data_IF_559972950663
#
_entry.id   IF_559972950663
#
_cell.length_a   1.000
_cell.length_b   1.000
_cell.length_c   1.000
_cell.angle_alpha   90.00
_cell.angle_beta   90.00
_cell.angle_gamma   90.00
#
_symmetry.space_group_name_H-M   'P 1'
#
loop_
_entity.id
_entity.type
_entity.pdbx_description
1 polymer ?
#
# COMPACT_ATOMS: atom_id res chain seq x y z
N UNK A 1 -55.46 -12.62 -37.24
CA UNK A 1 -54.51 -12.12 -35.94
C UNK A 1 -53.51 -12.89 -35.53
N UNK A 2 -52.80 -13.01 -35.30
CA UNK A 2 -51.37 -13.51 -34.59
C UNK A 2 -50.79 -12.35 -34.37
N UNK A 3 -50.64 -12.24 -33.43
CA UNK A 3 -49.52 -10.88 -32.46
C UNK A 3 -48.40 -10.74 -32.81
N UNK A 4 -48.24 -9.68 -33.03
CA UNK A 4 -46.51 -9.23 -32.87
C UNK A 4 -45.56 -9.74 -32.02
N UNK A 5 -44.22 -10.75 -32.42
CA UNK A 5 -43.43 -11.07 -31.27
C UNK A 5 -42.12 -10.48 -32.23
N UNK A 6 -42.02 -8.97 -32.08
CA UNK A 6 -40.58 -8.49 -32.69
C UNK A 6 -40.04 -7.23 -31.67
N UNK A 7 -40.86 -6.95 -30.87
CA UNK A 7 -40.44 -5.87 -29.71
C UNK A 7 -39.82 -5.96 -29.08
N UNK A 8 -39.61 -7.03 -28.09
CA UNK A 8 -38.66 -7.22 -26.74
C UNK A 8 -37.11 -7.38 -27.20
N UNK A 9 -35.98 -7.07 -27.90
CA UNK A 9 -35.08 -7.30 -28.24
C UNK A 9 -33.79 -6.27 -27.82
N UNK A 10 -34.85 -4.75 -27.64
CA UNK A 10 -33.98 -3.77 -27.97
C UNK A 10 -34.11 -2.76 -26.78
N UNK A 11 -34.24 -3.23 -25.64
CA UNK A 11 -34.45 -2.46 -24.69
C UNK A 11 -33.38 -3.24 -23.26
N UNK A 12 -31.70 -3.11 -24.09
CA UNK A 12 -30.62 -2.81 -22.96
C UNK A 12 -30.74 -1.43 -22.14
N UNK A 13 -31.18 -1.43 -20.95
CA UNK A 13 -31.37 0.31 -20.33
C UNK A 13 -29.72 1.23 -20.43
N UNK A 14 -30.07 2.11 -20.71
CA UNK A 14 -29.08 3.18 -21.16
C UNK A 14 -28.08 3.82 -19.55
N UNK A 15 -28.70 3.05 -18.23
CA UNK A 15 -28.33 3.39 -17.28
C UNK A 15 -27.24 2.36 -17.16
N UNK A 16 -26.43 1.23 -17.75
CA UNK A 16 -25.27 1.02 -17.65
C UNK A 16 -24.09 1.52 -18.33
N UNK A 17 -24.05 2.85 -19.24
CA UNK A 17 -23.26 3.47 -19.37
C UNK A 17 -22.71 4.36 -18.48
N UNK A 18 -23.87 5.12 -18.09
CA UNK A 18 -23.81 6.32 -16.53
C UNK A 18 -23.10 5.78 -15.29
N UNK A 19 -23.22 4.39 -15.25
CA UNK A 19 -22.06 3.41 -13.93
C UNK A 19 -20.44 3.58 -14.22
N UNK A 20 -20.48 3.21 -15.43
CA UNK A 20 -18.69 3.12 -15.77
C UNK A 20 -18.08 4.57 -15.94
N UNK A 21 -18.79 5.54 -16.67
CA UNK A 21 -18.02 6.88 -16.45
C UNK A 21 -18.04 7.62 -15.25
N UNK A 22 -18.62 7.15 -14.17
CA UNK A 22 -18.61 7.61 -13.05
C UNK A 22 -17.71 7.32 -12.00
N UNK A 23 -17.29 6.13 -12.36
CA UNK A 23 -16.19 5.21 -11.55
C UNK A 23 -14.76 5.32 -11.78
N UNK A 24 -14.73 5.69 -13.36
CA UNK A 24 -13.56 6.13 -13.96
C UNK A 24 -13.09 7.64 -13.32
N UNK A 25 -14.05 8.46 -13.56
CA UNK A 25 -14.31 9.73 -12.97
C UNK A 25 -13.32 9.87 -11.42
N UNK A 26 -13.98 9.21 -10.85
CA UNK A 26 -13.50 8.96 -8.96
C UNK A 26 -12.27 8.41 -8.86
N UNK A 27 -12.14 7.72 -9.51
CA UNK A 27 -10.31 7.10 -9.31
C UNK A 27 -9.52 7.88 -9.97
N UNK A 28 -10.13 8.81 -11.69
CA UNK A 28 -8.84 10.25 -11.82
C UNK A 28 -8.63 10.99 -10.36
N UNK A 29 -10.21 11.63 -10.00
CA UNK A 29 -10.01 12.62 -9.18
C UNK A 29 -9.33 12.18 -7.73
N UNK A 30 -9.27 10.90 -7.09
CA UNK A 30 -8.63 10.60 -6.20
C UNK A 30 -7.13 10.12 -6.40
N UNK A 31 -6.44 10.59 -7.86
CA UNK A 31 -4.94 10.25 -8.04
C UNK A 31 -4.46 11.84 -8.07
N UNK A 32 -5.15 13.23 -7.39
CA UNK A 32 -4.18 14.05 -8.04
C UNK A 32 -3.48 14.49 -6.61
N UNK A 33 -1.91 14.17 -6.44
CA UNK A 33 -1.21 14.72 -5.72
C UNK A 33 -1.08 16.19 -5.63
N UNK A 34 -1.71 17.16 -6.44
CA UNK A 34 -1.51 18.26 -5.87
C UNK A 34 -2.58 18.63 -5.16
N UNK A 35 -3.68 18.36 -5.33
CA UNK A 35 -4.99 19.04 -4.52
C UNK A 35 -4.69 18.49 -2.66
N UNK A 36 -3.35 17.54 -2.26
CA UNK A 36 -3.29 17.21 -1.23
C UNK A 36 -1.93 18.24 -0.65
N UNK A 37 -1.31 18.70 -1.99
CA UNK A 37 -0.27 19.90 -1.19
C UNK A 37 -0.87 21.30 -0.99
N UNK A 38 -2.00 21.77 -2.06
CA UNK A 38 -2.84 22.80 -1.73
C UNK A 38 -3.54 22.88 -0.20
N UNK A 39 -4.10 21.62 -0.04
CA UNK A 39 -4.54 21.30 1.43
C UNK A 39 -3.81 21.36 2.89
N UNK A 40 -2.57 20.72 2.53
CA UNK A 40 -1.43 20.69 3.46
C UNK A 40 -0.64 22.45 3.71
N UNK A 41 -0.84 22.92 3.09
CA UNK A 41 -0.64 24.48 3.00
C UNK A 41 -1.49 25.62 3.44
N UNK A 42 -3.37 24.83 3.31
CA UNK A 42 -4.39 25.67 4.23
C UNK A 42 -4.62 24.70 5.02
N UNK A 43 -3.86 23.45 5.50
CA UNK A 43 -4.16 22.81 6.92
C UNK A 43 -3.37 23.11 7.96
N UNK A 44 -2.34 24.79 7.84
CA UNK A 44 -2.16 25.35 8.77
C UNK A 44 -2.50 26.50 9.62
N UNK A 45 -4.21 26.69 9.40
CA UNK A 45 -4.94 27.91 9.38
C UNK A 45 -6.25 27.69 9.56
N UNK A 46 -6.86 26.45 9.93
CA UNK A 46 -8.27 26.05 10.18
C UNK A 46 -8.22 25.03 11.56
N UNK A 47 -8.81 25.67 12.76
CA UNK A 47 -9.29 25.96 14.03
C UNK A 47 -10.34 24.95 13.67
N UNK A 48 -10.79 24.29 14.80
CA UNK A 48 -11.91 22.86 15.28
C UNK A 48 -12.64 22.90 14.22
N UNK A 49 -12.89 22.21 13.49
CA UNK A 49 -14.86 21.87 12.88
C UNK A 49 -14.32 20.05 13.08
N UNK A 50 -15.41 19.79 14.14
CA UNK A 50 -16.42 18.57 14.36
C UNK A 50 -17.02 18.12 12.92
N UNK A 51 -15.99 17.38 11.93
CA UNK A 51 -17.21 16.66 10.82
C UNK A 51 -16.42 16.01 10.00
N UNK A 52 -16.74 14.83 9.18
CA UNK A 52 -17.61 14.33 8.89
C UNK A 52 -17.10 12.76 10.07
N UNK A 53 -17.05 12.42 11.07
CA UNK A 53 -16.24 10.92 11.81
C UNK A 53 -17.07 9.59 10.84
N UNK A 54 -18.00 9.73 9.82
CA UNK A 54 -18.99 8.98 9.06
C UNK A 54 -17.95 8.92 7.84
N UNK A 55 -17.18 9.75 7.47
CA UNK A 55 -16.48 9.84 6.36
C UNK A 55 -15.26 8.67 6.60
N UNK A 56 -14.44 8.88 7.42
CA UNK A 56 -13.66 8.45 7.94
C UNK A 56 -13.79 7.29 8.56
N UNK A 57 -14.95 7.00 8.82
CA UNK A 57 -15.22 5.56 9.24
C UNK A 57 -15.58 4.68 8.18
N UNK A 58 -16.16 5.49 6.90
CA UNK A 58 -16.42 4.94 5.89
C UNK A 58 -15.18 4.19 5.19
N UNK A 59 -14.94 5.18 4.90
CA UNK A 59 -13.15 4.92 4.57
C UNK A 59 -12.57 3.91 5.14
N UNK A 60 -12.19 3.92 6.64
CA UNK A 60 -12.13 3.02 7.55
C UNK A 60 -12.57 1.01 6.97
N UNK A 61 -13.81 1.26 6.99
CA UNK A 61 -14.51 0.27 6.75
C UNK A 61 -14.09 -0.41 5.59
N UNK A 62 -14.27 0.49 4.00
CA UNK A 62 -13.72 0.37 3.09
C UNK A 62 -12.63 -0.12 2.80
N UNK A 63 -11.52 0.39 3.29
CA UNK A 63 -10.06 0.45 3.72
C UNK A 63 -10.03 -1.43 4.07
N UNK A 64 -11.01 -1.32 5.09
CA UNK A 64 -10.53 -2.93 6.01
C UNK A 64 -11.44 -3.93 4.81
N UNK A 65 -12.23 -3.63 4.36
CA UNK A 65 -12.92 -4.71 3.27
C UNK A 65 -12.77 -4.53 1.80
N UNK A 66 -11.47 -4.40 1.55
CA UNK A 66 -10.85 -4.50 0.36
C UNK A 66 -11.33 -5.59 -0.28
N UNK A 67 -10.85 -6.55 0.17
CA UNK A 67 -11.45 -7.97 -0.14
C UNK A 67 -12.73 -8.29 -0.75
N UNK A 68 -14.01 -7.36 -0.17
CA UNK A 68 -15.28 -7.52 -0.89
C UNK A 68 -15.32 -6.81 -1.85
N UNK A 69 -14.52 -6.05 -1.94
CA UNK A 69 -14.80 -5.04 -3.82
C UNK A 69 -14.72 -5.94 -4.79
N UNK A 70 -13.58 -7.22 -4.81
CA UNK A 70 -13.92 -8.16 -6.00
C UNK A 70 -14.40 -9.32 -5.74
N UNK A 71 -15.67 -9.28 -5.02
CA UNK A 71 -16.51 -9.87 -4.46
C UNK A 71 -17.80 -9.43 -5.74
N UNK A 72 -18.20 -8.16 -5.54
CA UNK A 72 -19.47 -7.72 -6.54
C UNK A 72 -19.18 -6.88 -7.49
N UNK A 73 -17.56 -7.24 -8.01
CA UNK A 73 -17.08 -7.09 -9.86
C UNK A 73 -16.87 -8.27 -10.08
N UNK A 74 -16.66 -9.65 -9.65
CA UNK A 74 -16.63 -10.47 -10.03
C UNK A 74 -18.35 -11.50 -9.97
N UNK A 75 -18.91 -10.71 -9.24
CA UNK A 75 -20.70 -11.44 -9.18
C UNK A 75 -21.35 -10.03 -10.43
N UNK A 76 -20.90 -9.09 -10.06
CA UNK A 76 -21.64 -8.05 -11.80
C UNK A 76 -21.05 -8.70 -13.22
N UNK A 77 -19.85 -9.05 -13.04
CA UNK A 77 -19.26 -9.92 -14.40
C UNK A 77 -19.77 -11.05 -14.61
N UNK A 78 -19.95 -11.57 -13.64
CA UNK A 78 -21.11 -13.20 -13.77
C UNK A 78 -22.56 -13.35 -13.77
N UNK A 79 -22.64 -12.23 -13.31
CA UNK A 79 -24.59 -11.98 -13.60
C UNK A 79 -24.80 -11.45 -14.85
N UNK A 80 -23.79 -10.79 -16.16
CA UNK A 80 -23.95 -10.41 -17.05
C UNK A 80 -23.85 -11.25 -18.06
N UNK A 81 -23.03 -12.37 -17.51
CA UNK A 81 -22.71 -14.12 -18.43
C UNK A 81 -23.40 -14.75 -18.66
N UNK A 82 -24.23 -15.13 -18.09
CA UNK A 82 -25.15 -16.70 -17.84
C UNK A 82 -23.94 -18.01 -17.50
N UNK A 83 -23.05 -17.77 -16.77
CA UNK A 83 -22.12 -19.18 -17.37
C UNK A 83 -21.27 -18.83 -16.19
N UNK A 84 -20.67 -20.76 -15.49
CA UNK A 84 -20.43 -21.35 -14.42
C UNK A 84 -18.77 -20.77 -14.51
N UNK A 85 -17.91 -20.20 -15.39
CA UNK A 85 -16.46 -19.98 -15.61
C UNK A 85 -16.15 -18.89 -14.81
N UNK A 86 -16.83 -17.72 -14.79
CA UNK A 86 -16.54 -16.50 -13.81
C UNK A 86 -15.94 -16.42 -12.32
N UNK A 87 -16.85 -18.07 -12.53
CA UNK A 87 -17.20 -18.10 -10.48
C UNK A 87 -15.46 -18.59 -10.30
N UNK A 88 -15.15 -19.66 -11.62
CA UNK A 88 -13.67 -20.51 -11.44
C UNK A 88 -13.01 -19.53 -11.42
N UNK A 89 -12.66 -18.76 -12.42
CA UNK A 89 -11.66 -17.54 -12.56
C UNK A 89 -11.14 -16.38 -11.43
N UNK A 90 -12.83 -16.04 -10.27
CA UNK A 90 -12.73 -15.65 -9.40
C UNK A 90 -12.60 -16.03 -8.09
N UNK A 91 -12.50 -17.83 -8.26
CA UNK A 91 -12.36 -18.27 -6.92
C UNK A 91 -10.45 -18.81 -6.85
N UNK A 92 -9.74 -18.53 -8.23
CA UNK A 92 -8.14 -18.75 -7.70
C UNK A 92 -7.79 -17.03 -7.91
N UNK A 93 -8.06 -16.11 -8.41
CA UNK A 93 -8.40 -14.30 -8.32
C UNK A 93 -8.19 -14.37 -7.08
N UNK A 94 -9.08 -14.29 -6.43
CA UNK A 94 -9.87 -13.90 -4.41
C UNK A 94 -8.01 -14.23 -3.79
N UNK A 95 -7.66 -15.60 -3.95
CA UNK A 95 -6.96 -15.95 -2.69
C UNK A 95 -5.67 -15.56 -3.29
N UNK A 96 -5.30 -14.99 -4.45
CA UNK A 96 -3.97 -14.77 -5.42
C UNK A 96 -4.25 -12.77 -4.77
N UNK A 97 -5.28 -11.97 -5.10
CA UNK A 97 -5.72 -10.81 -5.19
C UNK A 97 -5.40 -10.18 -3.10
N UNK A 98 -6.04 -11.56 -2.61
CA UNK A 98 -5.71 -11.43 -0.88
C UNK A 98 -4.62 -11.40 -0.63
N UNK A 99 -4.05 -12.66 -1.16
CA UNK A 99 -2.33 -12.74 -0.61
C UNK A 99 -1.18 -11.46 -1.20
N UNK A 100 -1.78 -10.86 -2.34
CA UNK A 100 -1.02 -9.67 -2.74
C UNK A 100 -1.32 -8.24 -1.92
N UNK A 101 -2.62 -8.22 -1.55
CA UNK A 101 -3.07 -7.13 -0.52
C UNK A 101 -2.70 -7.42 0.93
N UNK A 102 -2.16 -8.69 1.19
CA UNK A 102 -2.11 -8.94 2.76
C UNK A 102 -0.52 -8.87 2.60
N UNK A 103 0.30 -9.08 1.80
CA UNK A 103 1.39 -8.70 1.27
C UNK A 103 1.73 -7.40 1.59
N UNK A 104 0.85 -6.49 0.63
CA UNK A 104 1.31 -5.48 0.85
C UNK A 104 1.03 -4.34 1.88
N UNK A 105 -0.08 -4.88 2.96
CA UNK A 105 0.10 -4.33 4.07
C UNK A 105 1.05 -4.90 5.18
N UNK A 106 1.54 -5.97 5.11
CA UNK A 106 2.80 -6.43 5.71
C UNK A 106 3.89 -5.88 5.51
N UNK A 107 4.28 -5.36 3.93
CA UNK A 107 5.24 -4.14 3.64
C UNK A 107 4.80 -2.67 4.15
N UNK A 108 3.66 -2.25 3.99
CA UNK A 108 3.50 -1.09 4.63
C UNK A 108 3.93 -0.79 6.25
N UNK A 109 3.42 -1.72 7.00
CA UNK A 109 3.83 -1.70 8.14
C UNK A 109 4.86 -1.91 8.68
N UNK A 110 5.91 -2.79 7.95
CA UNK A 110 7.25 -2.38 8.03
C UNK A 110 7.68 -1.48 7.71
N UNK A 111 7.34 -0.61 6.05
CA UNK A 111 7.77 0.66 6.23
C UNK A 111 7.65 1.79 7.26
N UNK A 112 6.47 1.81 7.67
CA UNK A 112 6.32 2.35 8.72
C UNK A 112 6.61 2.05 10.13
N UNK A 113 6.90 0.92 10.30
CA UNK A 113 7.81 0.45 11.97
C UNK A 113 9.34 0.98 11.55
N UNK A 114 10.19 0.94 10.52
CA UNK A 114 11.17 1.43 10.01
C UNK A 114 11.68 2.78 9.98
N UNK A 115 10.20 3.86 10.02
CA UNK A 115 10.17 5.32 10.13
C UNK A 115 10.02 5.56 11.15
N UNK A 116 9.28 4.77 11.98
CA UNK A 116 9.39 5.20 13.41
C UNK A 116 10.12 4.84 14.02
N UNK A 117 11.13 4.03 13.40
CA UNK A 117 12.64 3.67 14.70
C UNK A 117 13.35 4.87 13.94
N UNK A 118 13.62 5.37 12.86
CA UNK A 118 13.98 6.33 12.85
C UNK A 118 13.50 7.51 12.99
N UNK A 119 12.26 8.00 13.38
CA UNK A 119 11.92 8.97 14.22
C UNK A 119 12.51 8.97 15.84
N UNK A 120 12.17 7.76 16.54
CA UNK A 120 12.77 7.68 18.05
C UNK A 120 14.16 7.72 17.62
N UNK A 121 14.94 7.55 17.39
CA UNK A 121 16.27 7.71 16.84
C UNK A 121 16.80 9.63 16.91
N UNK A 122 16.02 10.31 16.27
CA UNK A 122 15.28 11.90 16.26
C UNK A 122 15.27 12.36 17.67
N UNK A 123 14.29 11.42 18.03
CA UNK A 123 13.43 11.83 19.42
C UNK A 123 14.56 12.18 20.76
N UNK A 124 15.08 10.75 20.56
CA UNK A 124 16.15 10.35 21.37
C UNK A 124 17.45 11.57 21.15
N UNK A 125 17.71 11.83 20.14
CA UNK A 125 19.10 12.87 19.77
C UNK A 125 18.28 13.89 20.59
N UNK A 126 17.20 14.79 19.67
CA UNK A 126 16.99 15.99 20.35
C UNK A 126 16.78 16.02 21.97
N UNK A 127 16.42 14.88 22.45
CA UNK A 127 16.94 15.15 23.96
C UNK A 127 18.04 15.10 24.63
N UNK A 128 18.92 14.20 24.17
CA UNK A 128 20.22 14.04 24.59
C UNK A 128 21.28 15.29 23.84
N UNK A 129 20.45 16.17 23.32
CA UNK A 129 21.31 17.80 22.99
C UNK A 129 20.26 18.33 24.23
N UNK A 130 19.14 18.19 24.83
CA UNK A 130 18.44 18.82 25.76
C UNK A 130 19.55 18.55 27.27
N UNK A 131 20.41 17.96 26.91
CA UNK A 131 20.69 17.60 28.32
C UNK A 131 20.37 16.41 29.12
N UNK A 132 19.11 15.74 29.04
CA UNK A 132 18.97 14.90 29.46
C UNK A 132 20.16 13.69 29.77
N UNK A 133 19.83 12.84 30.42
CA UNK A 133 20.35 11.41 30.82
C UNK A 133 19.88 10.37 29.51
N UNK A 134 20.75 9.52 29.10
CA UNK A 134 20.41 8.45 28.34
C UNK A 134 19.05 7.75 28.23
N UNK A 135 19.22 7.41 30.07
CA UNK A 135 17.70 6.67 30.48
C UNK A 135 16.48 7.11 30.23
N UNK A 136 16.44 8.30 30.58
CA UNK A 136 14.97 9.27 30.46
C UNK A 136 15.10 10.16 29.12
N UNK A 137 16.12 10.02 28.35
CA UNK A 137 15.84 10.69 26.84
C UNK A 137 15.08 9.80 26.22
N UNK A 138 15.77 8.28 26.20
CA UNK A 138 14.98 7.09 25.77
C UNK A 138 13.41 6.74 26.19
N UNK A 139 12.82 7.06 27.48
CA UNK A 139 11.75 6.89 27.95
C UNK A 139 10.69 8.33 27.48
N UNK A 140 10.88 9.48 27.43
CA UNK A 140 10.48 10.01 27.17
C UNK A 140 10.49 10.15 24.88
N UNK A 141 10.98 9.70 24.61
CA UNK A 141 11.43 9.58 23.48
C UNK A 141 10.65 8.58 22.59
N UNK A 142 10.47 7.44 23.24
CA UNK A 142 9.52 6.13 22.97
C UNK A 142 8.28 6.44 23.41
N UNK A 143 7.58 7.43 24.54
CA UNK A 143 6.43 7.41 24.86
C UNK A 143 5.93 8.20 23.38
N UNK A 144 6.64 9.09 23.07
CA UNK A 144 6.19 9.80 21.67
C UNK A 144 5.64 9.55 20.65
N UNK A 145 6.91 8.25 20.34
CA UNK A 145 7.08 7.55 19.07
C UNK A 145 6.06 6.73 19.05
N UNK A 146 5.89 5.79 20.45
CA UNK A 146 5.25 4.46 19.95
C UNK A 146 5.64 3.38 18.84
N UNK A 147 7.15 3.35 18.90
CA UNK A 147 7.50 2.59 17.90
C UNK A 147 8.11 1.31 18.09
N UNK A 148 8.18 0.77 19.20
CA UNK A 148 8.22 -0.26 19.49
C UNK A 148 7.43 -1.34 19.96
N UNK A 149 5.80 -1.30 20.12
CA UNK A 149 4.55 -2.03 19.46
C UNK A 149 5.12 -2.71 21.09
N UNK A 150 4.98 -4.70 20.99
CA UNK A 150 4.78 -5.24 22.14
C UNK A 150 6.23 -5.33 22.60
N UNK A 151 7.50 -4.33 22.11
CA UNK A 151 9.01 -4.52 22.78
C UNK A 151 9.08 -3.23 23.05
N UNK A 152 8.10 -2.65 23.49
CA UNK A 152 8.09 -1.46 24.49
C UNK A 152 8.35 -1.23 25.65
N UNK A 153 7.48 -2.30 26.34
CA UNK A 153 7.27 -2.81 28.35
C UNK A 153 9.13 -2.87 28.35
N UNK A 154 9.24 -4.06 27.81
CA UNK A 154 11.11 -4.38 28.34
C UNK A 154 11.81 -3.43 28.10
N UNK A 155 12.03 -2.73 27.15
CA UNK A 155 12.83 -1.57 26.40
C UNK A 155 12.64 -0.68 27.36
N UNK A 156 11.67 0.00 28.71
CA UNK A 156 10.94 1.34 29.10
C UNK A 156 11.33 0.53 30.67
N UNK A 157 11.49 -0.41 30.69
CA UNK A 157 11.62 -1.30 32.26
C UNK A 157 13.47 -1.08 32.27
N UNK A 158 13.95 -1.63 31.37
CA UNK A 158 15.55 -1.63 31.19
C UNK A 158 16.12 -0.17 31.17
N UNK A 159 15.12 0.90 30.78
CA UNK A 159 15.72 2.18 30.84
C UNK A 159 15.61 2.82 32.25
N UNK A 160 14.52 2.26 32.89
CA UNK A 160 14.12 2.71 34.42
C UNK A 160 14.73 2.56 35.21
N UNK A 161 14.80 0.75 34.95
CA UNK A 161 15.34 0.35 36.28
C UNK A 161 16.92 -0.30 36.36
N UNK A 162 17.80 1.01 34.99
CA UNK A 162 18.95 0.39 35.22
C UNK A 162 19.68 -1.06 34.31
N UNK A 163 18.65 -1.64 33.68
CA UNK A 163 18.76 -2.70 32.65
C UNK A 163 19.13 -2.99 32.12
N UNK A 164 19.62 -3.88 31.19
CA UNK A 164 20.06 -3.95 30.21
C UNK A 164 19.18 -3.45 28.54
N UNK A 165 19.32 -1.76 28.47
CA UNK A 165 19.07 -1.57 27.39
C UNK A 165 19.33 -1.66 26.03
N UNK A 166 20.66 -1.59 25.94
CA UNK A 166 21.00 -2.61 24.56
C UNK A 166 20.32 -4.15 24.19
N UNK A 167 20.95 -4.40 25.07
CA UNK A 167 19.88 -5.88 25.09
C UNK A 167 18.61 -5.92 24.56
N UNK A 168 17.71 -5.38 25.10
CA UNK A 168 16.29 -4.90 24.99
C UNK A 168 15.94 -4.20 23.71
N UNK A 169 16.65 -3.81 23.32
CA UNK A 169 16.77 -2.62 22.17
C UNK A 169 17.07 -4.24 21.05
N UNK A 170 18.47 -4.68 21.20
CA UNK A 170 18.51 -5.73 20.06
C UNK A 170 17.43 -7.16 19.92
N UNK A 171 16.85 -7.00 20.98
CA UNK A 171 15.78 -7.94 21.14
C UNK A 171 14.41 -7.78 20.22
N UNK A 172 14.41 -6.23 20.63
CA UNK A 172 13.16 -6.12 19.82
C UNK A 172 13.19 -5.79 18.25
N UNK A 173 14.90 -5.10 18.07
CA UNK A 173 14.93 -5.51 16.51
C UNK A 173 14.48 -7.05 15.74
N UNK A 174 14.77 -7.93 16.78
CA UNK A 174 14.11 -8.99 15.66
C UNK A 174 12.65 -8.96 15.09
N UNK A 175 11.69 -7.84 15.42
CA UNK A 175 10.65 -7.63 15.04
C UNK A 175 10.39 -7.16 13.56
N UNK A 176 9.28 -7.14 12.35
CA UNK A 176 9.06 -6.52 11.33
C UNK A 176 8.94 -5.62 11.52
N UNK A 177 10.51 -5.28 10.56
CA UNK A 177 10.44 -3.47 10.41
C UNK A 177 11.75 -2.93 11.50
N UNK A 178 11.34 -3.64 12.51
CA UNK A 178 12.49 -2.78 13.45
C UNK A 178 14.10 -3.34 13.69
N UNK A 179 14.47 -3.44 12.58
CA UNK A 179 15.96 -3.99 12.53
C UNK A 179 16.76 -2.84 12.50
N UNK A 180 16.60 -1.49 12.73
CA UNK A 180 17.35 0.02 12.91
C UNK A 180 17.48 0.14 14.24
N UNK A 181 16.48 -0.67 15.16
CA UNK A 181 17.46 -0.69 16.58
C UNK A 181 18.19 -1.53 16.98
N UNK A 182 18.78 -2.83 16.16
CA UNK A 182 19.90 -3.50 16.58
C UNK A 182 21.27 -2.46 16.14
N UNK A 183 20.94 -1.08 14.83
CA UNK A 183 21.95 -0.04 15.30
C UNK A 183 22.10 0.76 16.28
N UNK A 184 20.85 1.34 16.95
CA UNK A 184 20.72 1.87 18.06
C UNK A 184 21.32 1.21 19.18
N UNK A 185 21.31 -0.02 19.16
CA UNK A 185 21.70 -0.89 20.41
C UNK A 185 23.06 -1.00 20.50
N UNK A 186 23.86 -0.91 18.99
CA UNK A 186 25.56 -1.13 19.00
C UNK A 186 26.02 0.35 19.47
N UNK A 187 25.00 1.38 19.10
CA UNK A 187 25.84 2.97 19.41
C UNK A 187 25.21 2.87 20.67
N UNK A 188 24.26 2.65 21.68
CA UNK A 188 24.17 2.46 22.96
C UNK A 188 24.97 1.75 23.55
N UNK A 189 26.27 0.54 23.03
CA UNK A 189 27.00 -0.65 24.07
C UNK A 189 28.15 0.69 23.41
N UNK A 190 28.31 0.76 22.28
CA UNK A 190 29.67 1.76 22.32
C UNK A 190 29.61 2.84 23.53
N UNK A 191 28.43 4.04 23.21
CA UNK A 191 28.74 5.11 23.95
C UNK A 191 28.74 5.14 25.45
N UNK A 192 27.77 3.47 26.26
CA UNK A 192 27.88 3.38 27.46
C UNK A 192 29.72 2.68 27.80
N UNK A 193 29.96 1.92 27.19
CA UNK A 193 31.17 1.15 27.49
C UNK A 193 32.48 2.06 27.18
N UNK A 194 32.23 2.77 25.82
CA UNK A 194 33.33 3.72 25.52
C UNK A 194 33.42 5.38 25.61
N UNK A 195 32.07 5.68 26.59
CA UNK A 195 32.68 7.15 26.91
C UNK A 195 31.73 8.25 25.35
N UNK A 196 31.62 7.58 24.42
CA UNK A 196 31.86 8.18 23.01
C UNK A 196 29.93 8.93 23.10
N UNK A 197 30.19 9.69 22.84
CA UNK A 197 28.70 11.11 22.64
C UNK A 197 27.81 9.79 21.76
N UNK A 198 26.99 9.39 22.68
CA UNK A 198 25.31 8.42 22.01
C UNK A 198 24.52 9.86 20.99
N UNK A 199 24.71 10.92 21.42
CA UNK A 199 24.01 12.02 20.74
C UNK A 199 24.80 11.75 19.20
N UNK A 200 25.92 11.76 19.25
CA UNK A 200 26.22 11.89 17.27
C UNK A 200 26.83 10.55 16.82
N UNK A 201 26.61 9.23 17.90
CA UNK A 201 26.24 7.94 17.06
C UNK A 201 24.58 8.08 16.50
N UNK A 202 24.30 8.29 17.24
CA UNK A 202 22.20 7.86 17.07
C UNK A 202 22.17 9.26 15.75
N UNK A 203 22.72 10.70 16.22
CA UNK A 203 22.22 11.17 14.85
C UNK A 203 22.78 10.72 13.29
N UNK A 204 23.98 10.03 13.68
CA UNK A 204 24.80 9.14 12.18
C UNK A 204 23.76 8.28 11.75
N UNK A 205 23.51 7.49 12.84
CA UNK A 205 22.19 6.36 12.10
C UNK A 205 21.06 6.68 12.16
N UNK A 206 20.49 7.78 12.28
CA UNK A 206 18.94 8.70 11.97
C UNK A 206 19.48 9.24 10.71
N UNK A 207 20.55 10.02 10.32
CA UNK A 207 20.99 10.16 9.25
C UNK A 207 21.19 9.09 8.04
N UNK A 208 21.44 7.98 8.63
CA UNK A 208 21.87 6.81 7.97
C UNK A 208 20.80 6.12 7.25
N UNK A 209 19.69 5.84 7.96
CA UNK A 209 18.02 5.17 7.82
C UNK A 209 17.02 6.38 7.47
N UNK A 210 17.54 7.79 7.58
CA UNK A 210 16.85 8.55 6.34
C UNK A 210 17.40 8.58 4.96
N UNK A 211 18.46 8.22 5.08
CA UNK A 211 19.33 8.44 3.74
C UNK A 211 18.73 7.37 2.78
N UNK A 212 18.80 6.10 3.28
CA UNK A 212 18.18 4.90 2.72
C UNK A 212 17.11 5.34 2.06
N UNK A 213 16.09 5.58 3.12
CA UNK A 213 14.42 5.91 2.46
C UNK A 213 14.53 7.08 1.47
N UNK A 214 15.43 8.20 1.51
CA UNK A 214 15.45 9.12 0.54
C UNK A 214 15.80 8.60 -0.95
N UNK A 215 16.94 7.69 -0.81
CA UNK A 215 17.15 6.48 -2.20
C UNK A 215 16.21 5.69 -2.76
N UNK A 216 15.40 5.16 -1.87
CA UNK A 216 14.25 4.48 -2.44
C UNK A 216 13.49 5.58 -2.94
N UNK A 217 12.77 6.55 -2.29
CA UNK A 217 12.17 7.44 -3.18
C UNK A 217 12.41 8.28 -4.38
N UNK A 218 13.59 8.24 -4.42
CA UNK A 218 14.44 8.54 -5.61
C UNK A 218 14.51 7.63 -6.64
N UNK A 219 14.72 6.46 -6.75
CA UNK A 219 14.45 5.20 -7.42
C UNK A 219 13.35 5.43 -7.74
N UNK A 220 11.91 5.19 -7.01
CA UNK A 220 10.66 5.56 -7.37
C UNK A 220 9.93 6.32 -8.17
N UNK A 221 10.45 7.65 -8.12
CA UNK A 221 10.59 8.89 -8.74
C UNK A 221 11.21 8.64 -10.24
N UNK A 222 12.10 8.13 -10.22
CA UNK A 222 12.90 7.83 -11.34
C UNK A 222 11.76 7.11 -12.79
N UNK A 223 11.77 5.71 -11.34
CA UNK A 223 10.68 4.60 -12.25
C UNK A 223 9.05 5.14 -12.83
N UNK A 224 8.89 6.44 -11.89
CA UNK A 224 7.12 6.65 -12.18
C UNK A 224 7.38 6.57 -13.99
N UNK A 225 8.20 7.40 -14.40
CA UNK A 225 8.18 7.52 -15.67
C UNK A 225 7.76 6.45 -16.65
N UNK A 226 8.62 5.37 -16.48
CA UNK A 226 9.00 3.69 -17.01
C UNK A 226 7.26 3.30 -16.95
N UNK A 227 6.61 3.67 -14.95
CA UNK A 227 6.09 2.65 -14.91
C UNK A 227 4.34 3.36 -15.53
N UNK A 228 4.33 4.49 -15.89
CA UNK A 228 3.86 5.02 -16.55
C UNK A 228 3.33 4.79 -18.09
N UNK A 229 3.68 4.00 -18.71
CA UNK A 229 3.83 3.32 -19.75
C UNK A 229 3.81 1.87 -20.23
N UNK A 230 4.04 1.53 -18.86
CA UNK A 230 3.38 -0.24 -18.39
C UNK A 230 2.27 -0.35 -17.85
N UNK A 231 1.80 0.79 -17.47
CA UNK A 231 0.23 0.74 -17.07
C UNK A 231 -0.75 1.15 -18.00
N UNK A 232 -0.11 2.31 -19.20
CA UNK A 232 -0.76 2.12 -20.29
C UNK A 232 -1.29 1.02 -21.14
N UNK A 233 0.30 0.12 -21.71
CA UNK A 233 0.27 -1.15 -22.09
C UNK A 233 -0.67 -2.11 -21.38
N UNK A 234 -0.69 -2.13 -20.15
CA UNK A 234 -1.83 -3.09 -19.39
C UNK A 234 -3.33 -2.43 -19.34
N UNK A 235 -3.38 -1.31 -19.85
CA UNK A 235 -4.87 -1.13 -19.62
C UNK A 235 -5.58 -1.07 -21.22
N UNK A 236 -4.19 -1.67 -22.13
CA UNK A 236 -5.30 -0.68 -23.58
C UNK A 236 -5.88 -2.19 -23.81
N UNK A 237 -5.97 -3.55 -23.44
CA UNK A 237 -6.39 -4.57 -23.40
C UNK A 237 -8.19 -4.18 -23.12
N UNK A 238 -8.12 -3.68 -22.05
CA UNK A 238 -9.22 -3.73 -20.98
C UNK A 238 -10.60 -2.59 -22.14
N UNK A 239 -9.56 -1.18 -22.74
CA UNK A 239 -9.79 -0.27 -23.71
C UNK A 239 -10.67 -0.88 -25.23
N UNK A 240 -9.43 -1.75 -25.58
CA UNK A 240 -9.89 -2.40 -26.69
C UNK A 240 -11.14 -3.33 -26.45
N UNK A 241 -11.65 -4.04 -25.53
CA UNK A 241 -12.32 -4.78 -25.02
C UNK A 241 -14.13 -3.46 -25.04
N UNK A 242 -13.57 -2.64 -24.50
CA UNK A 242 -14.81 -1.71 -24.73
C UNK A 242 -14.77 -1.40 -25.73
N UNK A 243 -13.93 -0.51 -26.41
CA UNK A 243 -14.32 -0.41 -28.06
C UNK A 243 -15.01 -1.20 -28.65
N UNK A 244 -14.72 -2.44 -29.03
CA UNK A 244 -15.39 -3.42 -29.40
C UNK A 244 -16.57 -3.86 -29.08
N UNK A 245 -17.24 -4.01 -27.44
CA UNK A 245 -18.58 -3.49 -27.56
C UNK A 245 -19.24 -2.83 -27.53
N UNK A 246 -18.30 -1.27 -27.39
CA UNK A 246 -19.50 0.08 -28.28
C UNK A 246 -19.63 -0.51 -29.57
N UNK A 247 -18.75 -0.96 -30.57
CA UNK A 247 -19.21 -1.15 -32.14
C UNK A 247 -19.95 -2.09 -32.34
N UNK A 248 -20.78 -2.73 -31.28
CA UNK A 248 -21.74 -4.15 -31.15
C UNK A 248 -21.36 -5.33 -30.99
N UNK A 249 -19.66 -5.54 -31.17
CA UNK A 249 -19.65 -6.89 -31.10
C UNK A 249 -20.08 -7.48 -29.45
N UNK A 250 -19.80 -8.65 -29.72
CA UNK A 250 -20.81 -9.31 -28.20
C UNK A 250 -19.03 -10.18 -27.86
N UNK A 251 -18.28 -9.43 -27.71
CA UNK A 251 -16.69 -9.95 -27.33
C UNK A 251 -16.33 -10.58 -26.14
N UNK A 252 -17.72 -10.31 -24.93
CA UNK A 252 -17.99 -11.08 -23.75
C UNK A 252 -18.06 -12.35 -23.97
N UNK A 253 -19.36 -11.88 -24.78
CA UNK A 253 -20.03 -13.43 -25.21
C UNK A 253 -19.37 -14.47 -25.97
N UNK A 254 -18.66 -14.00 -26.62
CA UNK A 254 -17.58 -14.87 -27.09
C UNK A 254 -16.32 -15.41 -26.60
N UNK A 255 -15.95 -14.87 -25.90
CA UNK A 255 -14.61 -15.27 -24.95
C UNK A 255 -14.82 -15.90 -23.78
N UNK A 256 -15.83 -15.74 -23.31
CA UNK A 256 -16.35 -16.46 -22.07
C UNK A 256 -17.70 -17.67 -22.57
N UNK A 257 -17.80 -18.04 -23.67
CA UNK A 257 -18.60 -19.15 -24.21
C UNK A 257 -18.51 -20.15 -25.40
N UNK A 258 -17.04 -19.62 -25.90
CA UNK A 258 -16.50 -20.63 -27.05
C UNK A 258 -14.71 -21.01 -26.44
N UNK A 259 -14.94 -22.07 -27.27
CA UNK A 259 -13.23 -22.84 -26.32
C UNK A 259 -12.16 -22.21 -26.70
N UNK A 260 -12.07 -21.08 -27.98
CA UNK A 260 -11.37 -20.72 -28.65
C UNK A 260 -10.99 -19.14 -27.83
N UNK A 261 -12.65 -19.09 -27.04
CA UNK A 261 -12.05 -17.63 -26.42
C UNK A 261 -11.49 -17.80 -25.44
N UNK A 262 -11.86 -18.70 -24.85
CA UNK A 262 -11.86 -19.41 -22.89
C UNK A 262 -9.58 -19.64 -23.68
N UNK A 263 -9.12 -19.88 -24.79
CA UNK A 263 -7.89 -20.56 -24.68
C UNK A 263 -7.34 -18.77 -25.01
N UNK A 264 -8.08 -18.25 -25.55
CA UNK A 264 -7.31 -16.74 -25.67
C UNK A 264 -7.14 -16.03 -24.50
N UNK A 265 -8.78 -15.97 -23.88
CA UNK A 265 -8.18 -15.56 -22.31
C UNK A 265 -7.68 -15.65 -21.55
N UNK A 266 -7.22 -17.10 -21.37
CA UNK A 266 -6.30 -17.63 -20.10
C UNK A 266 -5.08 -17.46 -20.47
N UNK A 267 -4.57 -17.64 -22.27
CA UNK A 267 -3.41 -17.28 -22.71
C UNK A 267 -2.55 -15.24 -22.59
N UNK A 268 -3.84 -14.88 -22.85
CA UNK A 268 -3.71 -13.21 -22.85
C UNK A 268 -3.11 -13.05 -21.22
N UNK A 269 -4.23 -13.46 -20.43
CA UNK A 269 -4.31 -13.03 -19.04
C UNK A 269 -2.74 -13.47 -18.04
N UNK A 270 -2.12 -15.06 -18.79
CA UNK A 270 -0.84 -15.49 -18.04
C UNK A 270 0.28 -14.67 -18.99
N UNK A 271 -0.39 -14.28 -20.32
CA UNK A 271 0.96 -13.12 -20.80
C UNK A 271 1.65 -11.96 -20.11
N UNK A 272 0.18 -11.43 -19.65
CA UNK A 272 0.03 -9.96 -19.20
C UNK A 272 0.34 -9.87 -17.41
N UNK A 273 0.25 -11.13 -17.00
CA UNK A 273 0.32 -11.65 -15.38
C UNK A 273 1.94 -11.38 -15.48
N UNK A 274 2.77 -12.61 -16.69
CA UNK A 274 4.26 -12.94 -16.48
C UNK A 274 4.48 -11.16 -16.89
N UNK A 275 3.87 -10.43 -17.93
CA UNK A 275 4.86 -9.12 -17.91
C UNK A 275 4.79 -8.13 -17.01
N UNK A 276 3.61 -8.28 -15.98
CA UNK A 276 3.94 -7.87 -14.54
C UNK A 276 4.56 -8.14 -13.31
N UNK A 277 4.69 -9.17 -13.22
CA UNK A 277 5.43 -10.05 -12.63
C UNK A 277 6.64 -9.52 -12.85
N UNK A 278 6.89 -9.78 -14.46
CA UNK A 278 8.65 -9.29 -14.46
C UNK A 278 8.92 -8.08 -14.87
N UNK A 279 8.08 -7.44 -14.89
CA UNK A 279 8.34 -5.48 -14.84
C UNK A 279 8.69 -5.57 -12.71
N UNK A 280 7.39 -5.91 -12.18
CA UNK A 280 7.85 -5.82 -10.85
C UNK A 280 9.27 -6.48 -10.47
N UNK A 281 9.19 -7.34 -11.32
CA UNK A 281 10.99 -8.03 -10.47
C UNK A 281 11.96 -7.29 -10.65
N UNK A 282 12.36 -6.80 -12.03
CA UNK A 282 13.55 -6.00 -12.71
C UNK A 282 12.89 -4.73 -11.69
N UNK A 283 12.08 -4.30 -11.21
CA UNK A 283 12.26 -3.03 -10.24
C UNK A 283 12.37 -3.88 -8.46
N UNK A 284 12.16 -4.75 -8.32
CA UNK A 284 12.84 -5.30 -6.90
C UNK A 284 14.30 -5.66 -7.47
N UNK A 285 14.73 -5.51 -7.99
CA UNK A 285 16.25 -5.86 -8.17
C UNK A 285 16.69 -4.58 -8.33
N UNK A 286 16.46 -3.62 -8.72
CA UNK A 286 17.02 -2.36 -8.69
C UNK A 286 16.81 -1.49 -7.44
N UNK A 287 15.68 -2.09 -6.76
CA UNK A 287 15.78 -1.56 -5.35
C UNK A 287 16.55 -2.34 -4.62
N UNK A 288 17.44 -3.08 -5.30
CA UNK A 288 18.57 -3.84 -4.38
C UNK A 288 20.14 -3.88 -4.29
N UNK A 289 20.18 -3.20 -5.41
CA UNK A 289 22.05 -2.41 -5.83
C UNK A 289 21.77 -1.40 -5.29
#
# INVERSE_FOLDING_TARGET
>A
MTPSGSDALTQVPAWTMAGCAGLAGALAVSRDPGARRARALMAGRSDERRGPAVLATVRAFFAGRREWLCAPVAAFLALLGESVLPLLAGAVAVPLVRRWLRRRAQRRGREAAADAVTALCGAVVGELRAGREPGQALLAAVRDAGALGTAEPAVLAAARFGGDVAGALRQAAAGPGLGGLAGMAACWRVAVDGGAGLAAGLARLEKALRGEGRRREELRAQLAGAWSTVVVLALLPAVGLGLGAALGANPLGILLHTPGGLVCLVTGGLLEGAGLFWASRIVRAGEAV
#
